data_IF_613750174714
#
_entry.id   IF_613750174714
#
_cell.length_a   1.000
_cell.length_b   1.000
_cell.length_c   1.000
_cell.angle_alpha   90.00
_cell.angle_beta   90.00
_cell.angle_gamma   90.00
#
_symmetry.space_group_name_H-M   'P 1'
#
loop_
_entity.id
_entity.type
_entity.pdbx_description
1 polymer ?
#
# COMPACT_ATOMS: atom_id res chain seq x y z
N UNK A 1 32.19 41.27 6.42
CA UNK A 1 32.62 39.79 6.79
C UNK A 1 32.14 39.00 7.55
N UNK A 2 30.57 38.79 7.46
CA UNK A 2 30.24 38.58 8.25
C UNK A 2 29.43 36.75 8.03
N UNK A 3 30.32 35.88 9.44
CA UNK A 3 29.84 34.57 9.10
C UNK A 3 28.22 34.30 9.18
N UNK A 4 28.13 34.33 8.50
CA UNK A 4 26.82 32.81 7.83
C UNK A 4 26.91 31.81 8.63
N UNK A 5 26.13 31.54 9.20
CA UNK A 5 26.06 30.50 10.07
C UNK A 5 25.70 29.32 8.75
N UNK A 6 26.26 28.24 8.29
CA UNK A 6 26.17 27.32 7.56
C UNK A 6 25.55 26.13 8.36
N UNK A 7 24.12 26.42 8.17
CA UNK A 7 23.26 25.15 9.63
C UNK A 7 22.81 24.65 8.17
N UNK A 8 23.50 23.21 8.19
CA UNK A 8 23.33 22.22 7.60
C UNK A 8 21.20 22.13 7.76
N UNK A 9 20.40 21.94 6.98
CA UNK A 9 19.47 21.38 6.80
C UNK A 9 18.77 20.49 7.32
N UNK A 10 19.64 19.92 8.16
CA UNK A 10 19.98 18.29 8.32
C UNK A 10 19.59 18.24 10.20
N UNK A 11 19.42 19.59 11.30
CA UNK A 11 19.93 18.84 12.55
C UNK A 11 18.62 19.23 13.17
N UNK A 12 17.52 19.69 12.76
CA UNK A 12 16.15 19.39 13.83
C UNK A 12 14.94 19.00 13.44
N UNK A 13 15.28 17.68 12.91
CA UNK A 13 13.63 16.84 12.80
C UNK A 13 12.67 16.73 14.52
N UNK A 14 11.17 17.19 14.15
CA UNK A 14 10.81 17.07 16.05
C UNK A 14 11.04 15.67 16.27
N UNK A 15 10.96 15.87 17.56
CA UNK A 15 11.31 14.27 18.61
C UNK A 15 10.61 13.18 18.29
N UNK A 16 9.18 13.58 17.78
CA UNK A 16 8.29 12.93 17.61
C UNK A 16 8.10 12.08 16.32
N UNK A 17 9.12 12.53 15.28
CA UNK A 17 9.41 12.32 13.90
C UNK A 17 9.94 10.59 14.28
N UNK A 18 11.67 10.37 14.42
CA UNK A 18 12.44 9.12 14.27
C UNK A 18 11.79 7.71 15.08
N UNK A 19 11.19 7.99 15.84
CA UNK A 19 10.12 6.56 15.98
C UNK A 19 9.17 5.90 14.96
N UNK A 20 9.08 7.04 13.92
CA UNK A 20 7.56 7.12 12.88
C UNK A 20 8.54 6.75 11.93
N UNK A 21 9.44 7.52 11.57
CA UNK A 21 10.65 6.67 10.28
C UNK A 21 10.73 5.11 11.03
N UNK A 22 11.40 4.83 11.92
CA UNK A 22 11.42 3.88 12.22
C UNK A 22 10.10 2.30 11.77
N UNK A 23 9.12 2.89 12.60
CA UNK A 23 7.99 2.54 11.98
C UNK A 23 7.63 2.34 10.67
N UNK A 24 8.22 3.02 9.84
CA UNK A 24 8.11 3.56 8.05
C UNK A 24 9.03 2.60 7.27
N UNK A 25 10.11 2.24 7.98
CA UNK A 25 10.83 0.98 7.47
C UNK A 25 10.72 -0.36 7.61
N UNK A 26 10.11 -0.66 8.50
CA UNK A 26 9.47 -1.52 9.53
C UNK A 26 8.45 -2.12 8.86
N UNK A 27 7.23 -1.46 8.22
CA UNK A 27 6.47 -1.29 8.00
C UNK A 27 6.87 -1.60 5.98
N UNK A 28 7.83 -0.89 5.39
CA UNK A 28 8.48 -1.47 4.25
C UNK A 28 9.04 -2.81 4.45
N UNK A 29 9.92 -3.14 5.32
CA UNK A 29 10.33 -4.36 4.91
C UNK A 29 9.01 -5.31 5.37
N UNK A 30 8.22 -5.41 6.29
CA UNK A 30 7.65 -6.60 6.40
C UNK A 30 6.43 -6.25 5.26
N UNK A 31 6.08 -5.29 4.28
CA UNK A 31 5.26 -5.57 3.36
C UNK A 31 6.16 -6.28 2.18
N UNK A 32 8.06 -6.19 1.99
CA UNK A 32 8.69 -6.71 1.00
C UNK A 32 8.71 -8.08 1.49
N UNK A 33 9.09 -8.62 2.41
CA UNK A 33 8.44 -10.04 3.32
C UNK A 33 7.50 -11.08 2.90
N UNK A 34 6.55 -10.36 2.78
CA UNK A 34 5.04 -10.80 2.47
C UNK A 34 5.14 -10.70 1.46
N UNK A 35 5.26 -9.87 0.55
CA UNK A 35 5.33 -9.82 -1.11
C UNK A 35 6.03 -11.19 -1.87
N UNK A 36 7.38 -11.40 -0.84
CA UNK A 36 8.03 -12.67 -1.15
C UNK A 36 7.52 -13.78 -1.31
N UNK A 37 6.66 -13.91 -0.02
CA UNK A 37 5.89 -15.28 0.73
C UNK A 37 4.85 -15.61 -0.44
N UNK A 38 3.87 -14.47 -1.00
CA UNK A 38 2.97 -14.62 -2.04
C UNK A 38 3.16 -14.51 -2.84
N UNK A 39 4.89 -14.43 -3.91
CA UNK A 39 5.37 -15.49 -4.54
C UNK A 39 5.72 -16.68 -4.53
N UNK A 40 6.43 -16.78 -3.83
CA UNK A 40 6.37 -18.43 -3.05
C UNK A 40 5.32 -19.32 -2.71
N UNK A 41 4.20 -18.51 -2.48
CA UNK A 41 2.89 -19.63 -2.57
C UNK A 41 2.84 -19.59 -3.61
N UNK A 42 2.59 -19.01 -4.91
CA UNK A 42 2.11 -18.82 -6.09
C UNK A 42 3.33 -19.97 -6.89
N UNK A 43 4.06 -19.78 -6.60
CA UNK A 43 5.40 -20.46 -7.15
C UNK A 43 4.99 -22.15 -6.64
N UNK A 44 4.75 -22.59 -5.55
CA UNK A 44 4.37 -23.71 -4.97
C UNK A 44 2.51 -24.49 -5.73
N UNK A 45 2.05 -23.38 -5.53
CA UNK A 45 0.36 -23.68 -6.62
C UNK A 45 0.75 -24.35 -7.67
N UNK A 46 1.40 -23.75 -8.35
CA UNK A 46 2.07 -23.92 -10.07
C UNK A 46 2.29 -25.60 -10.12
N UNK A 47 3.47 -25.58 -8.81
CA UNK A 47 4.39 -26.54 -8.73
C UNK A 47 3.28 -27.61 -8.68
N UNK A 48 2.44 -27.52 -7.80
CA UNK A 48 1.03 -28.91 -7.27
C UNK A 48 0.39 -28.86 -8.68
N UNK A 49 -0.26 -27.96 -9.33
CA UNK A 49 -0.93 -28.10 -10.12
C UNK A 49 -0.35 -28.97 -11.80
N UNK A 50 1.02 -28.81 -11.62
CA UNK A 50 1.61 -29.45 -12.67
C UNK A 50 1.97 -30.88 -12.33
N UNK A 51 2.32 -30.81 -10.97
CA UNK A 51 2.01 -32.74 -10.57
C UNK A 51 0.76 -32.99 -10.47
N UNK A 52 -0.30 -32.56 -10.14
CA UNK A 52 -1.68 -33.15 -10.69
C UNK A 52 -1.28 -33.37 -12.06
N UNK A 53 -1.81 -32.63 -13.30
CA UNK A 53 -1.62 -33.14 -14.59
C UNK A 53 -0.96 -33.99 -14.90
N UNK A 54 0.76 -34.26 -14.11
CA UNK A 54 1.32 -35.57 -14.35
C UNK A 54 0.83 -36.96 -14.10
N UNK A 55 0.01 -36.81 -13.02
CA UNK A 55 -0.69 -37.58 -12.34
C UNK A 55 -1.89 -38.34 -12.78
N UNK A 56 -2.79 -36.93 -13.69
CA UNK A 56 -3.82 -37.47 -14.76
C UNK A 56 -2.81 -38.29 -15.75
N UNK A 57 -2.29 -38.14 -16.46
CA UNK A 57 -1.45 -38.42 -17.59
C UNK A 57 -1.28 -39.59 -17.30
N UNK A 58 -0.95 -40.06 -16.28
CA UNK A 58 -0.38 -41.49 -16.01
C UNK A 58 -1.67 -42.41 -15.68
N UNK A 59 -2.04 -41.82 -14.91
CA UNK A 59 -3.84 -42.63 -14.50
C UNK A 59 -4.61 -42.54 -16.09
N UNK A 60 -4.08 -41.79 -16.81
CA UNK A 60 -4.60 -42.27 -18.70
C UNK A 60 -3.97 -43.01 -19.09
N UNK A 61 -2.57 -43.45 -18.99
CA UNK A 61 -2.01 -44.21 -19.33
C UNK A 61 -2.14 -45.28 -19.01
N UNK A 62 -2.36 -45.88 -17.63
CA UNK A 62 -2.81 -46.91 -17.54
C UNK A 62 -4.47 -47.54 -17.33
N UNK A 63 -5.26 -46.26 -17.66
CA UNK A 63 -6.40 -46.45 -18.22
C UNK A 63 -6.30 -47.13 -19.75
N UNK A 64 -5.59 -46.66 -20.67
CA UNK A 64 -5.19 -47.11 -22.21
C UNK A 64 -4.81 -48.64 -22.01
N UNK A 65 -3.72 -48.92 -20.80
CA UNK A 65 -3.36 -50.05 -20.84
C UNK A 65 -4.06 -51.33 -20.81
N UNK A 66 -4.70 -50.61 -19.71
CA UNK A 66 -6.14 -52.10 -19.27
C UNK A 66 -7.24 -52.24 -20.00
N UNK A 67 -7.58 -51.08 -20.94
CA UNK A 67 -8.24 -51.40 -22.56
C UNK A 67 -7.64 -52.31 -23.34
N UNK A 68 -6.88 -52.24 -23.24
CA UNK A 68 -5.62 -52.64 -24.17
C UNK A 68 -5.43 -54.41 -24.20
N UNK A 69 -5.51 -54.52 -22.45
CA UNK A 69 -5.64 -55.70 -22.22
C UNK A 69 -6.70 -56.47 -22.24
N UNK A 70 -7.95 -56.00 -21.67
CA UNK A 70 -9.38 -56.15 -21.77
C UNK A 70 -9.69 -56.65 -23.08
N UNK A 71 -9.25 -56.01 -24.58
CA UNK A 71 -9.26 -56.46 -26.01
C UNK A 71 -8.71 -57.73 -25.87
N UNK A 72 -7.25 -57.80 -25.38
CA UNK A 72 -6.47 -58.78 -25.62
C UNK A 72 -7.10 -60.23 -24.97
N UNK A 73 -7.68 -60.24 -23.65
CA UNK A 73 -8.31 -61.23 -22.76
C UNK A 73 -9.37 -62.02 -23.32
N UNK A 74 -9.89 -61.40 -24.31
CA UNK A 74 -11.79 -61.59 -24.73
C UNK A 74 -12.47 -61.48 -23.76
N UNK A 75 -12.18 -60.69 -22.73
CA UNK A 75 -12.88 -60.31 -21.37
C UNK A 75 -13.17 -61.48 -20.47
N UNK A 76 -11.99 -62.23 -20.43
CA UNK A 76 -11.62 -62.83 -19.10
C UNK A 76 -10.78 -62.06 -18.01
N UNK A 77 -10.91 -61.60 -17.01
CA UNK A 77 -10.29 -60.98 -16.00
C UNK A 77 -9.22 -62.02 -15.51
N UNK A 78 -7.91 -60.72 -15.84
CA UNK A 78 -6.40 -61.40 -15.76
C UNK A 78 -6.23 -61.00 -14.29
N UNK A 79 -4.74 -60.94 -13.48
CA UNK A 79 -4.69 -60.42 -12.31
C UNK A 79 -3.90 -59.09 -12.87
N UNK A 80 -3.47 -58.91 -13.72
CA UNK A 80 -2.57 -57.71 -14.45
C UNK A 80 -3.62 -56.91 -14.87
N UNK A 81 -5.03 -57.09 -15.19
CA UNK A 81 -5.79 -56.29 -14.83
C UNK A 81 -6.25 -55.34 -13.76
N UNK A 82 -6.49 -56.34 -12.90
CA UNK A 82 -6.62 -55.45 -11.50
C UNK A 82 -5.24 -54.76 -10.96
N UNK A 83 -3.75 -55.24 -11.43
CA UNK A 83 -2.65 -54.22 -11.11
C UNK A 83 -3.33 -53.26 -11.80
N UNK A 84 -3.50 -52.66 -13.21
CA UNK A 84 -4.02 -51.62 -13.93
C UNK A 84 -4.86 -51.00 -13.57
N UNK A 85 -5.80 -51.25 -12.97
CA UNK A 85 -7.01 -50.59 -12.46
C UNK A 85 -6.53 -50.13 -11.07
N UNK A 86 -5.95 -51.04 -10.28
CA UNK A 86 -5.22 -49.98 -8.81
C UNK A 86 -4.26 -48.93 -9.26
N UNK A 87 -3.69 -49.02 -10.17
CA UNK A 87 -2.32 -48.57 -10.56
C UNK A 87 -3.57 -46.95 -11.06
N UNK A 88 -4.37 -47.32 -11.96
CA UNK A 88 -5.44 -46.05 -12.17
C UNK A 88 -5.83 -45.19 -11.22
N UNK A 89 -6.80 -46.25 -10.41
CA UNK A 89 -6.83 -45.66 -9.28
C UNK A 89 -6.09 -44.61 -8.37
N UNK A 90 -4.93 -45.28 -7.98
CA UNK A 90 -3.70 -44.42 -7.49
C UNK A 90 -3.22 -43.35 -7.43
N UNK A 91 -3.21 -43.26 -9.00
CA UNK A 91 -2.87 -41.96 -10.06
C UNK A 91 -3.73 -40.87 -9.77
N UNK A 92 -5.49 -41.48 -10.31
CA UNK A 92 -6.03 -40.37 -9.84
C UNK A 92 -6.24 -39.95 -8.90
N UNK A 93 -6.48 -40.62 -7.93
CA UNK A 93 -6.32 -40.00 -6.44
C UNK A 93 -5.74 -39.19 -5.75
N UNK A 94 -4.11 -39.68 -6.55
CA UNK A 94 -2.55 -38.53 -6.28
C UNK A 94 -3.22 -37.43 -6.87
N UNK A 95 -3.64 -37.20 -8.04
CA UNK A 95 -4.06 -36.08 -8.72
C UNK A 95 -4.93 -35.07 -8.28
N UNK A 96 -6.21 -35.63 -7.61
CA UNK A 96 -7.07 -35.39 -6.65
C UNK A 96 -6.68 -34.74 -5.28
N UNK A 97 -5.14 -35.42 -4.52
CA UNK A 97 -4.75 -34.61 -4.08
C UNK A 97 -3.35 -33.21 -4.20
N UNK A 98 -3.12 -33.31 -5.37
CA UNK A 98 -2.38 -32.73 -5.87
C UNK A 98 -3.27 -31.49 -5.93
N UNK A 99 -4.53 -31.37 -6.10
CA UNK A 99 -5.37 -30.36 -6.52
C UNK A 99 -6.30 -29.86 -4.91
N UNK A 100 -6.26 -30.71 -4.06
CA UNK A 100 -6.55 -30.37 -2.49
C UNK A 100 -5.77 -29.56 -1.87
N UNK A 101 -3.80 -30.04 -1.95
CA UNK A 101 -3.10 -28.95 -1.82
C UNK A 101 -2.83 -27.83 -2.41
N UNK A 102 -2.99 -27.92 -3.77
CA UNK A 102 -3.29 -26.30 -4.50
C UNK A 102 -4.43 -25.35 -4.16
N UNK A 103 -5.57 -25.87 -3.45
CA UNK A 103 -5.93 -24.85 -3.29
C UNK A 103 -6.25 -24.64 -1.87
N UNK A 104 -5.66 -25.54 -1.03
CA UNK A 104 -5.11 -25.33 0.37
C UNK A 104 -4.18 -23.61 0.36
N UNK A 105 -3.14 -24.33 -0.72
CA UNK A 105 -2.59 -22.94 -0.47
C UNK A 105 -2.34 -22.02 -0.88
N UNK A 106 -3.53 -21.53 -2.22
CA UNK A 106 -4.56 -20.68 -2.42
C UNK A 106 -5.09 -20.29 -1.43
N UNK A 107 -5.91 -20.47 -0.81
CA UNK A 107 -6.31 -20.01 0.57
C UNK A 107 -5.34 -19.11 1.28
N UNK A 108 -3.87 -19.64 1.85
CA UNK A 108 -3.18 -19.11 2.24
C UNK A 108 -2.48 -17.78 1.56
N UNK A 109 -1.98 -17.99 0.58
CA UNK A 109 -1.79 -17.27 -0.67
C UNK A 109 -2.94 -15.64 -0.50
N UNK A 110 -3.70 -15.95 -0.18
CA UNK A 110 -5.20 -15.06 -0.49
C UNK A 110 -5.05 -14.55 0.78
N UNK A 111 -4.83 -15.10 2.21
CA UNK A 111 -4.71 -14.91 3.20
C UNK A 111 -3.47 -13.57 3.04
N UNK A 112 -2.12 -14.20 2.65
CA UNK A 112 -1.00 -13.02 2.57
C UNK A 112 -1.40 -11.60 1.71
N UNK A 113 -2.05 -11.74 0.86
CA UNK A 113 -2.68 -10.88 -0.30
C UNK A 113 -3.53 -10.30 0.56
N UNK A 114 -4.62 -10.29 1.47
CA UNK A 114 -5.22 -9.25 2.19
C UNK A 114 -4.58 -8.94 2.86
N UNK A 115 -3.30 -9.26 3.74
CA UNK A 115 -2.42 -9.05 4.91
C UNK A 115 -1.38 -7.51 4.22
N UNK A 116 -1.10 -7.94 2.66
CA UNK A 116 -0.63 -7.37 2.33
C UNK A 116 -0.78 -5.63 1.68
N UNK A 117 -2.37 -5.52 1.70
CA UNK A 117 -3.17 -4.78 1.10
C UNK A 117 -3.14 -3.65 2.64
N UNK A 118 -3.45 -4.49 3.78
CA UNK A 118 -3.58 -3.92 5.16
C UNK A 118 -2.70 -3.43 5.65
N UNK A 119 -1.52 -3.60 5.17
CA UNK A 119 0.12 -3.30 5.61
C UNK A 119 0.41 -2.40 4.84
N UNK A 120 -0.37 -2.18 3.64
CA UNK A 120 0.17 -0.79 2.11
C UNK A 120 -0.61 0.26 2.90
N UNK A 121 -1.83 0.15 3.71
CA UNK A 121 -2.56 1.41 3.90
C UNK A 121 -1.93 1.41 5.20
N UNK A 122 -2.09 0.65 5.74
CA UNK A 122 -1.23 1.52 6.87
C UNK A 122 0.17 2.40 6.73
N UNK A 123 1.32 1.60 6.25
CA UNK A 123 2.00 2.36 5.90
C UNK A 123 1.96 3.74 4.62
N UNK A 124 0.40 3.78 4.11
CA UNK A 124 0.25 5.18 3.65
C UNK A 124 -0.29 6.17 4.46
N UNK A 125 -1.27 5.49 5.42
CA UNK A 125 -1.49 6.32 6.80
C UNK A 125 -0.48 6.54 7.68
N UNK A 126 0.75 6.19 7.84
CA UNK A 126 1.58 6.66 8.83
C UNK A 126 2.31 7.51 7.83
N UNK A 127 2.28 7.26 6.49
CA UNK A 127 3.34 8.44 5.55
C UNK A 127 3.30 9.75 5.77
N UNK A 128 1.78 10.07 5.51
CA UNK A 128 0.78 10.87 5.78
C UNK A 128 0.96 11.47 6.62
N UNK A 129 0.98 10.93 7.55
CA UNK A 129 1.11 11.45 9.11
C UNK A 129 2.47 12.09 9.35
N UNK A 130 3.32 11.29 9.38
CA UNK A 130 5.00 11.67 9.39
C UNK A 130 5.19 13.17 8.48
N UNK A 131 4.72 12.98 7.03
CA UNK A 131 4.71 14.40 6.34
C UNK A 131 4.26 15.48 6.84
N UNK A 132 2.52 14.92 7.61
CA UNK A 132 2.31 16.14 8.13
C UNK A 132 3.05 16.80 8.94
N UNK A 133 3.23 16.42 10.21
CA UNK A 133 4.08 16.57 11.40
C UNK A 133 5.12 17.26 10.67
N UNK A 134 6.14 16.89 9.78
CA UNK A 134 7.26 17.59 9.79
C UNK A 134 6.80 19.07 8.81
N UNK A 135 5.38 19.29 7.96
CA UNK A 135 5.41 19.81 7.12
C UNK A 135 4.77 21.15 8.03
N UNK A 136 3.94 20.41 9.28
CA UNK A 136 3.78 21.72 10.82
C UNK A 136 5.00 21.87 11.26
N UNK A 137 5.74 21.34 11.36
CA UNK A 137 7.07 21.60 12.17
C UNK A 137 8.04 22.74 11.21
N UNK A 138 7.95 22.00 10.37
CA UNK A 138 8.69 23.58 9.31
C UNK A 138 8.13 24.52 9.26
N UNK A 139 6.89 24.71 8.95
CA UNK A 139 5.57 25.91 9.60
C UNK A 139 5.99 26.61 10.93
N UNK A 140 6.13 25.94 12.00
CA UNK A 140 6.35 26.47 12.97
C UNK A 140 8.04 27.28 13.05
N UNK A 141 8.87 26.31 12.81
CA UNK A 141 10.20 27.01 12.61
C UNK A 141 9.85 28.13 11.33
N UNK A 142 9.34 27.95 10.47
CA UNK A 142 9.37 29.33 9.72
C UNK A 142 8.43 30.94 10.49
N UNK A 143 7.66 30.45 11.16
CA UNK A 143 6.69 31.21 11.67
C UNK A 143 7.36 31.76 12.66
N UNK A 144 7.98 31.09 13.81
CA UNK A 144 9.21 31.62 14.60
C UNK A 144 10.39 32.49 13.97
N UNK A 145 10.67 32.14 12.87
CA UNK A 145 11.78 33.13 12.45
C UNK A 145 11.33 34.12 11.07
N UNK A 146 10.37 34.39 11.67
CA UNK A 146 9.51 35.74 10.79
C UNK A 146 10.33 36.94 10.23
N UNK A 147 10.44 37.42 9.54
CA UNK A 147 12.01 38.56 9.75
C UNK A 147 11.34 39.87 10.28
N UNK A 148 11.94 40.72 11.06
CA UNK A 148 11.14 41.94 11.65
C UNK A 148 10.78 42.94 10.88
N UNK A 149 11.43 42.95 9.77
CA UNK A 149 11.36 44.06 8.50
C UNK A 149 9.98 43.67 8.22
N UNK A 150 9.17 42.45 7.62
CA UNK A 150 8.19 41.73 7.64
C UNK A 150 7.55 41.94 8.28
N UNK A 151 7.20 41.71 9.93
CA UNK A 151 6.38 42.21 10.48
C UNK A 151 5.85 43.88 11.12
N UNK A 152 7.06 44.46 10.92
CA UNK A 152 7.12 46.17 10.76
C UNK A 152 5.92 46.71 9.81
N UNK A 153 6.66 45.84 8.89
CA UNK A 153 5.51 46.41 7.18
C UNK A 153 4.05 45.80 7.53
N UNK A 154 3.75 44.77 7.82
CA UNK A 154 2.31 44.29 7.85
C UNK A 154 1.91 45.81 8.93
N UNK A 155 2.52 45.61 9.73
CA UNK A 155 1.82 46.30 11.14
C UNK A 155 1.81 48.13 10.68
N UNK A 156 2.93 48.48 9.97
CA UNK A 156 2.59 49.77 9.21
C UNK A 156 1.51 50.09 7.89
N UNK A 157 1.35 48.75 7.47
CA UNK A 157 -0.11 48.89 6.53
C UNK A 157 -1.28 48.53 7.21
N UNK A 158 -1.22 48.17 8.28
CA UNK A 158 -2.20 47.67 9.20
C UNK A 158 -3.24 48.97 9.86
N UNK A 159 -1.92 49.82 10.27
CA UNK A 159 -2.10 51.27 11.26
C UNK A 159 -2.99 52.26 9.97
N UNK A 160 -2.20 52.24 8.58
CA UNK A 160 -2.65 52.60 7.80
C UNK A 160 -4.30 52.61 7.33
N UNK A 161 -4.21 50.99 7.31
CA UNK A 161 -6.11 50.94 6.81
C UNK A 161 -6.60 51.26 7.81
N UNK A 162 -6.31 51.11 9.85
CA UNK A 162 -7.18 51.80 10.40
C UNK A 162 -7.67 52.93 10.22
N UNK A 163 -6.69 54.15 9.92
CA UNK A 163 -6.71 55.52 10.16
C UNK A 163 -7.03 56.01 8.74
N UNK A 164 -7.64 55.18 7.87
CA UNK A 164 -7.94 55.80 6.27
C UNK A 164 -10.01 55.22 6.39
N UNK A 165 -10.52 56.34 6.36
CA UNK A 165 -11.75 56.52 6.47
C UNK A 165 -12.62 55.68 5.20
N UNK A 166 -11.67 55.69 3.63
CA UNK A 166 -11.80 55.51 3.01
C UNK A 166 -11.07 53.75 2.35
N UNK A 167 -10.50 53.25 3.35
CA UNK A 167 -10.21 52.30 3.64
C UNK A 167 -10.59 50.89 2.67
N UNK A 168 -10.05 50.36 1.82
CA UNK A 168 -11.17 49.18 1.18
C UNK A 168 -11.05 48.00 2.17
N UNK A 169 -10.72 48.10 3.55
CA UNK A 169 -11.16 46.67 4.64
C UNK A 169 -12.55 47.30 5.14
N UNK A 170 -13.14 48.77 5.35
CA UNK A 170 -14.34 48.88 5.40
C UNK A 170 -15.52 48.43 4.44
N UNK A 171 -14.64 48.41 3.11
CA UNK A 171 -15.52 47.39 1.71
C UNK A 171 -15.87 46.30 1.71
N UNK A 172 -15.06 45.64 2.93
CA UNK A 172 -15.12 43.83 2.76
C UNK A 172 -15.99 43.76 3.88
N UNK A 173 -17.20 42.59 3.10
CA UNK A 173 -18.21 42.28 4.41
C UNK A 173 -17.43 41.33 4.84
N UNK A 174 -16.59 41.18 6.18
CA UNK A 174 -16.26 39.93 6.65
C UNK A 174 -16.92 40.46 7.87
N UNK A 175 -17.36 39.17 9.08
CA UNK A 175 -17.74 39.13 10.35
C UNK A 175 -17.27 39.96 11.07
N UNK A 176 -18.28 40.29 11.96
CA UNK A 176 -18.09 41.58 12.62
C UNK A 176 -16.76 41.50 13.90
N UNK A 177 -15.72 40.84 13.42
CA UNK A 177 -14.62 41.14 13.81
C UNK A 177 -13.56 40.96 13.49
N UNK A 178 -13.67 41.37 12.20
CA UNK A 178 -12.51 41.58 10.80
C UNK A 178 -11.33 42.80 11.53
N UNK A 179 -10.39 42.30 11.79
CA UNK A 179 -9.59 44.13 11.93
C UNK A 179 -8.72 44.57 10.60
N UNK A 180 -8.27 45.69 10.99
CA UNK A 180 -7.57 45.53 9.91
C UNK A 180 -5.82 44.92 9.54
N UNK A 181 -5.50 44.45 10.44
CA UNK A 181 -4.69 43.79 10.52
C UNK A 181 -4.91 42.35 9.28
N UNK A 182 -6.33 41.58 9.88
CA UNK A 182 -6.38 40.14 8.99
C UNK A 182 -6.81 40.25 7.62
N UNK A 183 -7.13 41.78 7.20
CA UNK A 183 -7.26 42.12 5.92
C UNK A 183 -5.91 42.40 4.94
N UNK A 184 -4.75 42.82 6.31
CA UNK A 184 -3.85 43.20 5.38
C UNK A 184 -2.97 41.76 5.39
N UNK A 185 -2.85 40.93 6.41
CA UNK A 185 -2.39 39.72 6.64
C UNK A 185 -2.95 38.56 5.36
N UNK A 186 -4.67 38.42 4.96
CA UNK A 186 -5.00 37.74 3.90
C UNK A 186 -4.58 38.23 2.22
N UNK A 187 -3.84 39.68 2.68
CA UNK A 187 -3.26 40.02 0.61
C UNK A 187 -1.86 39.92 1.05
N UNK A 188 -1.04 39.59 2.47
CA UNK A 188 -0.05 39.08 2.45
C UNK A 188 -0.22 37.83 2.03
N UNK A 189 -0.87 37.09 2.33
CA UNK A 189 -1.03 35.53 2.20
C UNK A 189 -1.42 35.11 0.70
N UNK A 190 -2.03 35.98 0.13
CA UNK A 190 -2.32 36.07 -1.61
C UNK A 190 -1.15 36.08 -2.69
N UNK A 191 -0.17 37.09 -1.90
CA UNK A 191 1.18 37.70 -2.63
C UNK A 191 2.04 36.07 -2.39
N UNK A 192 2.22 35.74 -1.19
CA UNK A 192 3.03 34.84 -0.72
C UNK A 192 2.34 33.77 -1.77
N UNK A 193 1.02 33.24 -1.83
CA UNK A 193 0.75 31.97 -2.44
C UNK A 193 1.13 32.51 -4.01
N UNK A 194 1.30 33.64 -5.07
CA UNK A 194 1.50 33.73 -5.84
C UNK A 194 3.20 32.86 -5.96
N UNK A 195 3.73 33.74 -5.19
CA UNK A 195 5.45 33.28 -5.21
C UNK A 195 5.25 31.69 -4.95
N UNK A 196 4.90 30.72 -4.17
CA UNK A 196 4.87 29.79 -3.89
C UNK A 196 4.78 29.17 -5.49
N UNK A 197 3.75 29.90 -5.89
CA UNK A 197 3.29 28.93 -7.77
C UNK A 197 4.37 29.17 -8.73
N UNK A 198 5.29 30.03 -8.30
CA UNK A 198 6.36 30.55 -9.53
C UNK A 198 7.37 29.64 -8.61
N UNK A 199 7.22 29.35 -7.59
CA UNK A 199 8.94 28.79 -6.97
C UNK A 199 8.97 27.31 -7.59
N UNK A 200 10.26 27.14 -7.82
CA UNK A 200 10.74 25.34 -7.81
C UNK A 200 10.31 24.92 -6.73
N UNK A 201 9.94 23.07 -7.30
CA UNK A 201 9.28 22.01 -6.84
C UNK A 201 10.73 21.94 -5.82
N UNK A 202 11.07 21.98 -4.67
CA UNK A 202 12.36 21.09 -4.21
C UNK A 202 11.82 20.30 -3.15
N UNK A 203 10.52 20.12 -2.91
CA UNK A 203 10.42 18.90 -1.88
C UNK A 203 10.97 17.55 -1.56
N UNK A 204 11.55 17.43 -2.73
CA UNK A 204 12.36 16.17 -2.81
C UNK A 204 13.85 16.68 -1.49
N UNK A 205 14.13 17.46 -1.53
CA UNK A 205 15.43 18.02 -1.39
C UNK A 205 15.27 18.08 -0.13
N UNK A 206 14.44 18.50 0.47
CA UNK A 206 13.89 18.52 2.05
C UNK A 206 13.37 17.24 2.77
N UNK A 207 12.89 16.66 1.96
CA UNK A 207 12.79 15.14 2.55
C UNK A 207 13.55 14.12 2.95
N UNK A 208 13.61 13.51 3.93
CA UNK A 208 14.00 12.82 4.81
C UNK A 208 13.76 11.56 3.49
N UNK A 209 14.48 10.29 2.99
CA UNK A 209 14.87 9.56 2.18
C UNK A 209 13.59 8.58 2.21
N UNK A 210 13.29 8.15 3.60
CA UNK A 210 11.92 7.68 4.16
C UNK A 210 10.53 8.36 4.12
N UNK A 211 10.41 9.41 4.11
CA UNK A 211 9.31 10.36 3.64
C UNK A 211 9.27 10.88 2.12
N UNK A 212 10.32 10.25 1.09
CA UNK A 212 9.90 10.41 -0.50
C UNK A 212 9.41 9.67 -1.02
N UNK A 213 8.88 8.21 -0.36
CA UNK A 213 8.20 7.49 -1.31
C UNK A 213 6.96 8.07 -1.54
N UNK A 214 6.35 7.64 -2.93
CA UNK A 214 5.50 8.35 -3.50
C UNK A 214 4.10 7.79 -2.54
N UNK A 215 2.78 8.70 -2.37
CA UNK A 215 1.83 8.42 -0.91
C UNK A 215 1.23 6.85 -2.40
N UNK A 216 1.20 7.06 -3.27
CA UNK A 216 0.28 6.50 -4.04
C UNK A 216 1.14 5.05 -4.29
N UNK A 217 1.31 3.87 -3.45
CA UNK A 217 1.83 2.52 -3.61
C UNK A 217 1.01 2.08 -4.94
N UNK A 218 1.49 2.24 -6.07
CA UNK A 218 0.74 1.66 -7.32
C UNK A 218 0.34 0.54 -6.78
N UNK A 219 -1.52 0.15 -7.11
CA UNK A 219 -2.19 -1.02 -6.87
C UNK A 219 -1.98 -1.90 -5.87
N UNK A 220 -1.63 -1.01 -4.78
CA UNK A 220 -1.72 -1.95 -3.08
C UNK A 220 -2.18 -1.83 -1.84
N UNK A 221 -2.62 -0.47 -2.16
CA UNK A 221 -3.68 -0.05 -1.48
C UNK A 221 -5.17 -0.32 -1.91
N UNK A 222 -5.73 -0.53 -1.07
CA UNK A 222 -7.21 -1.13 -0.95
C UNK A 222 -8.45 -0.46 -0.34
N UNK A 223 -9.57 0.39 -0.75
CA UNK A 223 -10.57 0.84 0.17
C UNK A 223 -10.78 -0.13 0.96
N UNK A 224 -11.74 0.56 2.56
CA UNK A 224 -12.51 -0.17 2.54
C UNK A 224 -13.16 -1.78 2.85
N UNK A 225 -14.46 -1.11 1.30
CA UNK A 225 -15.22 -2.27 1.15
C UNK A 225 -14.24 -2.95 0.09
N UNK A 226 -12.96 -2.84 -0.42
CA UNK A 226 -12.65 -3.79 -1.26
C UNK A 226 -12.36 -4.71 -0.07
N UNK A 227 -11.53 -4.48 0.65
CA UNK A 227 -10.78 -5.44 1.77
C UNK A 227 -12.19 -5.95 2.07
N UNK A 228 -13.32 -5.47 2.85
CA UNK A 228 -14.14 -6.20 3.45
C UNK A 228 -14.24 -7.37 2.62
N UNK A 229 -14.76 -7.23 1.37
CA UNK A 229 -15.05 -8.21 -0.09
C UNK A 229 -14.21 -8.80 -0.28
N UNK A 230 -12.99 -8.82 0.15
CA UNK A 230 -11.74 -9.64 -0.65
C UNK A 230 -11.77 -10.70 1.28
N UNK A 231 -11.65 -10.25 2.08
CA UNK A 231 -11.95 -10.58 3.62
C UNK A 231 -13.63 -12.10 3.35
N UNK A 232 -14.39 -11.37 3.31
CA UNK A 232 -15.84 -11.90 2.63
C UNK A 232 -15.75 -13.74 1.38
N UNK A 233 -14.76 -13.13 0.19
CA UNK A 233 -15.15 -13.82 -0.30
C UNK A 233 -13.72 -14.99 0.08
N UNK A 234 -12.93 -14.72 0.44
CA UNK A 234 -11.50 -15.72 1.63
C UNK A 234 -12.69 -16.59 2.69
N UNK A 235 -13.49 -16.06 3.58
CA UNK A 235 -14.11 -16.79 4.30
C UNK A 235 -15.20 -17.89 4.14
N UNK A 236 -15.35 -17.33 2.67
CA UNK A 236 -16.65 -18.25 1.96
C UNK A 236 -15.84 -19.39 1.21
N UNK A 237 -14.61 -19.17 0.14
CA UNK A 237 -13.73 -19.99 0.34
C UNK A 237 -13.29 -20.88 1.45
N UNK A 238 -12.61 -20.20 2.42
CA UNK A 238 -12.41 -21.42 3.68
C UNK A 238 -13.86 -22.22 4.21
N UNK A 239 -15.12 -21.54 3.97
CA UNK A 239 -16.28 -22.45 4.62
C UNK A 239 -16.33 -23.33 3.79
N UNK A 240 -16.43 -22.90 2.26
CA UNK A 240 -16.78 -24.01 1.47
C UNK A 240 -15.77 -24.97 1.08
N UNK A 241 -14.36 -25.52 1.55
CA UNK A 241 -13.49 -26.30 1.20
C UNK A 241 -13.39 -26.20 0.14
N UNK A 242 -12.18 -27.15 -0.56
CA UNK A 242 -11.99 -27.68 -1.71
C UNK A 242 -13.14 -28.79 -2.63
N UNK A 243 -14.02 -28.63 -3.39
CA UNK A 243 -14.87 -29.20 -4.15
C UNK A 243 -14.52 -30.24 -4.24
N UNK A 244 -14.29 -31.71 -3.73
CA UNK A 244 -14.72 -32.76 -4.37
C UNK A 244 -15.44 -33.32 -5.41
N UNK A 245 -15.07 -33.23 -6.40
CA UNK A 245 -15.60 -33.66 -7.36
C UNK A 245 -16.22 -35.39 -7.01
N UNK A 246 -17.54 -35.23 -7.02
CA UNK A 246 -18.27 -36.78 -6.25
C UNK A 246 -18.62 -37.69 -7.29
#
# INVERSE_FOLDING_TARGET
MSDTPNTSPGADLPDTLPPILEKLTSYRHELAQKEAKCADLTEQIEHQEKAALAAEAESDVAKMKLRKALRASIGRPTKKMYELKAEEKSALSLAEEYRALAYDIGIERDRVAVDIRVDANNYRDTLKAARAILADHLLDRALASIPRELVEALRLQAGLQEHDPHSEWHQIPVSDSATAFEFVFARACRRLLAQLKDAPDNRQAMLPTELSAPLSTAGLVASPLELKRMREDLAERERAGYPLEA
#
